data_IF_351518068441
#
_entry.id   IF_351518068441
#
_cell.length_a   1.000
_cell.length_b   1.000
_cell.length_c   1.000
_cell.angle_alpha   90.00
_cell.angle_beta   90.00
_cell.angle_gamma   90.00
#
_symmetry.space_group_name_H-M   'P 1'
#
loop_
_entity.id
_entity.type
_entity.pdbx_description
1 polymer ?
#
# COMPACT_ATOMS: atom_id res chain seq x y z
N UNK A 1 -2.86 -2.92 12.14
CA UNK A 1 -2.90 -1.84 11.64
C UNK A 1 -3.66 -1.16 10.90
N UNK A 2 -4.36 -1.95 10.17
CA UNK A 2 -5.52 -2.07 8.83
C UNK A 2 -7.20 -1.33 9.68
N UNK A 3 -7.08 -2.76 10.89
CA UNK A 3 -8.89 -1.97 11.69
C UNK A 3 -8.10 -1.21 12.83
N UNK A 4 -7.17 -1.35 13.28
CA UNK A 4 -7.41 -0.07 14.23
C UNK A 4 -7.59 1.78 13.69
N UNK A 5 -7.14 1.62 12.50
CA UNK A 5 -7.52 2.98 11.10
C UNK A 5 -9.36 2.83 11.45
N UNK A 6 -9.57 1.90 11.30
CA UNK A 6 -11.34 1.79 11.01
C UNK A 6 -11.90 1.98 12.14
N UNK A 7 -11.46 1.81 13.24
CA UNK A 7 -12.17 2.64 14.65
C UNK A 7 -11.68 3.76 15.06
N UNK A 8 -11.05 4.75 14.18
CA UNK A 8 -10.50 5.93 14.66
C UNK A 8 -10.92 6.41 13.86
N UNK A 9 -11.38 6.46 12.70
CA UNK A 9 -12.56 7.17 11.97
C UNK A 9 -13.18 8.04 12.40
N UNK A 10 -13.66 9.18 12.48
CA UNK A 10 -14.32 10.33 12.57
C UNK A 10 -15.76 10.22 12.32
N UNK A 11 -15.70 9.86 10.91
CA UNK A 11 -17.37 9.68 9.97
C UNK A 11 -17.68 8.88 11.12
N UNK A 12 -18.94 9.09 11.08
CA UNK A 12 -20.08 8.28 12.02
C UNK A 12 -20.42 6.55 11.80
N UNK A 13 -19.87 5.84 12.29
CA UNK A 13 -19.86 4.15 11.78
C UNK A 13 -21.13 3.70 11.47
N UNK A 14 -22.05 4.27 12.32
CA UNK A 14 -23.20 3.65 11.58
C UNK A 14 -23.44 4.34 10.62
N UNK A 15 -23.33 5.10 9.50
CA UNK A 15 -23.24 5.22 8.52
C UNK A 15 -22.02 4.87 7.16
N UNK A 16 -21.51 3.53 7.56
CA UNK A 16 -20.48 3.30 6.89
C UNK A 16 -20.55 1.96 7.03
N UNK A 17 -20.90 0.99 5.69
CA UNK A 17 -21.09 -0.27 5.58
C UNK A 17 -19.50 -0.68 4.64
N UNK A 18 -19.19 -1.89 5.73
CA UNK A 18 -17.78 -2.36 5.19
C UNK A 18 -18.06 -3.90 3.87
N UNK A 19 -17.48 -3.82 2.85
CA UNK A 19 -17.15 -4.74 2.02
C UNK A 19 -15.85 -5.39 1.82
N UNK A 20 -15.82 -6.52 2.11
CA UNK A 20 -14.44 -7.36 1.50
C UNK A 20 -14.61 -8.38 1.01
N UNK A 21 -13.36 -8.49 -0.05
CA UNK A 21 -13.71 -9.48 -0.98
C UNK A 21 -12.16 -10.15 -0.60
N UNK A 22 -12.48 -12.04 -0.28
CA UNK A 22 -11.26 -12.55 -0.45
C UNK A 22 -11.16 -13.42 -1.33
N UNK A 23 -10.45 -13.59 -2.56
CA UNK A 23 -10.31 -14.57 -3.69
C UNK A 23 -8.82 -14.93 -3.47
N UNK A 24 -9.27 -16.56 -4.34
CA UNK A 24 -7.93 -17.87 -4.17
C UNK A 24 -6.95 -17.60 -2.96
N UNK A 25 -7.32 -17.56 -2.00
CA UNK A 25 -6.72 -17.53 -0.03
C UNK A 25 -6.64 -19.32 -0.38
N UNK A 26 -5.38 -19.31 0.40
CA UNK A 26 -5.36 -20.94 0.94
C UNK A 26 -4.64 -20.67 2.55
N UNK A 27 -4.50 -19.40 2.85
CA UNK A 27 -4.23 -19.19 4.44
C UNK A 27 -5.42 -19.04 5.54
N UNK A 28 -5.19 -18.33 6.67
CA UNK A 28 -6.10 -18.50 7.48
C UNK A 28 -6.56 -16.89 7.48
N UNK A 29 -6.71 -16.32 6.13
CA UNK A 29 -7.56 -14.84 6.01
C UNK A 29 -8.74 -14.80 6.56
N UNK A 30 -9.31 -15.54 6.18
CA UNK A 30 -10.93 -15.51 6.34
C UNK A 30 -11.21 -16.07 7.93
N UNK A 31 -10.86 -16.80 8.45
CA UNK A 31 -10.93 -16.45 9.86
C UNK A 31 -10.29 -15.56 10.71
N UNK A 32 -9.39 -14.90 10.47
CA UNK A 32 -9.06 -13.90 11.14
C UNK A 32 -9.68 -12.53 10.49
N UNK A 33 -10.22 -12.51 9.83
CA UNK A 33 -11.02 -11.24 8.89
C UNK A 33 -12.27 -11.48 9.88
N UNK A 34 -13.15 -12.75 10.12
CA UNK A 34 -13.86 -12.65 10.54
C UNK A 34 -14.12 -12.04 12.34
N UNK A 35 -12.87 -12.91 12.68
CA UNK A 35 -12.56 -12.71 14.21
C UNK A 35 -12.25 -11.23 14.39
N UNK A 36 -11.47 -9.95 13.47
CA UNK A 36 -10.97 -8.65 13.59
C UNK A 36 -12.54 -7.88 13.51
N UNK A 37 -13.20 -8.42 12.74
CA UNK A 37 -14.51 -7.77 12.19
C UNK A 37 -15.64 -8.18 13.40
N UNK A 38 -15.84 -9.42 13.89
CA UNK A 38 -16.42 -9.17 15.35
C UNK A 38 -15.53 -8.33 16.07
N UNK A 39 -14.68 -8.28 16.68
CA UNK A 39 -14.26 -7.38 17.85
C UNK A 39 -14.48 -6.09 17.32
N UNK A 40 -14.68 -5.44 16.27
CA UNK A 40 -15.17 -4.23 15.22
C UNK A 40 -16.15 -4.19 15.92
N UNK A 41 -17.42 -4.88 15.44
CA UNK A 41 -18.86 -4.95 16.22
C UNK A 41 -19.48 -4.91 17.13
N UNK A 42 -18.28 -5.58 18.16
CA UNK A 42 -18.39 -5.89 19.94
C UNK A 42 -18.38 -4.20 20.49
N UNK A 43 -17.56 -3.11 19.91
CA UNK A 43 -18.06 -2.36 20.43
C UNK A 43 -19.59 -1.88 22.00
N UNK A 44 -18.83 -1.33 22.18
CA UNK A 44 -20.16 -1.04 23.49
C UNK A 44 -21.13 0.06 23.07
N UNK A 45 -20.56 0.89 22.55
CA UNK A 45 -20.77 2.28 21.62
C UNK A 45 -22.16 1.96 20.78
N UNK A 46 -23.36 1.54 20.18
CA UNK A 46 -23.56 1.49 19.08
C UNK A 46 -23.21 2.44 18.15
N UNK A 47 -22.56 3.74 18.21
CA UNK A 47 -22.36 4.65 17.36
C UNK A 47 -21.21 4.37 16.72
N UNK A 48 -20.56 4.25 17.40
CA UNK A 48 -19.09 3.28 16.80
C UNK A 48 -19.20 1.76 16.37
N UNK A 49 -20.47 1.23 16.47
CA UNK A 49 -20.36 0.33 14.94
C UNK A 49 -20.70 0.79 13.59
N UNK A 50 -20.17 -0.13 12.95
CA UNK A 50 -20.38 -0.43 11.21
C UNK A 50 -21.39 -0.89 10.95
N UNK A 51 -22.44 -0.09 9.85
CA UNK A 51 -23.71 -0.37 9.39
C UNK A 51 -24.23 -1.75 9.37
N UNK A 52 -23.52 -2.38 7.85
CA UNK A 52 -23.52 -3.69 7.30
C UNK A 52 -22.07 -4.34 6.85
N UNK A 53 -21.78 -5.02 7.44
CA UNK A 53 -20.58 -5.76 6.83
C UNK A 53 -20.87 -7.19 6.12
N UNK A 54 -19.71 -7.21 5.20
CA UNK A 54 -19.71 -7.94 3.95
C UNK A 54 -18.92 -8.97 4.07
N UNK A 55 -18.35 -9.78 4.22
CA UNK A 55 -17.71 -10.88 3.84
C UNK A 55 -18.10 -12.05 2.23
N UNK A 56 -17.03 -11.61 1.43
CA UNK A 56 -17.42 -12.20 0.39
C UNK A 56 -16.03 -13.15 -0.33
N UNK A 57 -16.55 -14.42 -0.37
CA UNK A 57 -15.26 -15.16 -0.62
C UNK A 57 -15.86 -15.50 -2.85
N UNK A 58 -14.80 -15.44 -3.43
CA UNK A 58 -14.97 -15.57 -4.48
C UNK A 58 -13.21 -15.36 -5.56
N UNK A 59 -12.84 -17.03 -5.98
CA UNK A 59 -12.31 -17.18 -6.75
C UNK A 59 -12.19 -16.78 -8.05
N UNK A 60 -11.14 -16.01 -8.81
CA UNK A 60 -11.04 -15.65 -9.88
C UNK A 60 -9.76 -16.65 -10.97
N UNK A 61 -9.55 -17.68 -9.97
CA UNK A 61 -8.28 -18.35 -10.73
C UNK A 61 -7.09 -17.62 -11.15
N UNK A 62 -6.69 -16.95 -10.55
CA UNK A 62 -5.59 -16.39 -10.46
C UNK A 62 -4.73 -17.28 -10.40
N UNK A 63 -3.60 -17.57 -11.33
CA UNK A 63 -2.43 -18.15 -11.60
C UNK A 63 -1.38 -17.99 -10.64
N UNK A 64 -1.18 -17.88 -9.73
CA UNK A 64 0.34 -17.27 -8.84
C UNK A 64 1.21 -18.60 -9.52
N UNK A 65 1.69 -17.91 -10.18
CA UNK A 65 3.10 -18.69 -10.66
C UNK A 65 4.09 -17.89 -9.61
N UNK A 66 4.70 -18.84 -8.95
CA UNK A 66 4.91 -18.23 -7.44
C UNK A 66 6.91 -17.89 -7.85
N UNK A 67 7.13 -17.20 -9.17
CA UNK A 67 8.92 -16.97 -9.72
C UNK A 67 8.33 -15.25 -9.77
N UNK A 68 9.02 -14.68 -8.68
CA UNK A 68 9.04 -13.71 -8.45
C UNK A 68 9.59 -12.40 -9.37
N UNK A 69 10.67 -12.57 -10.37
CA UNK A 69 10.82 -12.23 -11.74
C UNK A 69 9.51 -12.48 -13.08
N UNK A 70 8.40 -13.48 -13.04
CA UNK A 70 7.67 -13.17 -13.76
C UNK A 70 6.81 -12.37 -13.00
N UNK A 71 6.07 -12.12 -12.17
CA UNK A 71 5.23 -10.89 -11.47
C UNK A 71 5.71 -9.95 -11.61
N UNK A 72 6.46 -9.12 -11.85
CA UNK A 72 7.14 -7.77 -12.01
C UNK A 72 7.58 -7.91 -13.42
N UNK A 73 7.44 -8.78 -14.20
CA UNK A 73 7.56 -8.33 -15.90
C UNK A 73 6.68 -7.33 -16.15
N UNK A 74 7.10 -6.50 -17.28
CA UNK A 74 5.76 -5.50 -17.75
C UNK A 74 4.61 -6.52 -18.32
N UNK A 75 4.93 -7.52 -19.16
CA UNK A 75 4.04 -8.19 -20.08
C UNK A 75 2.91 -9.30 -18.93
N UNK A 76 3.45 -9.31 -17.45
CA UNK A 76 2.65 -10.29 -16.65
C UNK A 76 1.72 -9.20 -16.04
N UNK A 77 1.71 -7.89 -16.00
CA UNK A 77 1.24 -7.09 -14.83
C UNK A 77 -0.26 -6.82 -16.15
N UNK A 78 -0.23 -6.20 -17.36
CA UNK A 78 -1.93 -5.90 -18.21
C UNK A 78 -2.90 -7.17 -17.82
N UNK A 79 -2.29 -8.65 -17.73
CA UNK A 79 -3.17 -9.55 -16.91
C UNK A 79 -3.62 -9.32 -15.45
N UNK A 80 -2.36 -9.43 -14.16
CA UNK A 80 -2.95 -9.30 -13.33
C UNK A 80 -3.85 -7.77 -12.97
N UNK A 81 -4.15 -6.75 -13.83
CA UNK A 81 -4.74 -5.48 -13.64
C UNK A 81 -6.32 -5.66 -13.94
N UNK A 82 -6.34 -6.52 -15.17
CA UNK A 82 -7.07 -6.99 -15.48
C UNK A 82 -8.04 -7.80 -15.16
N UNK A 83 -7.64 -9.00 -14.08
CA UNK A 83 -8.31 -10.19 -13.05
C UNK A 83 -8.25 -8.80 -11.66
N UNK A 84 -7.65 -8.06 -12.03
CA UNK A 84 -7.85 -7.33 -10.46
C UNK A 84 -9.16 -6.19 -10.40
N UNK A 85 -9.30 -5.58 -11.40
CA UNK A 85 -10.55 -4.99 -12.14
C UNK A 85 -11.76 -6.22 -12.08
N UNK A 86 -11.51 -7.07 -12.20
CA UNK A 86 -12.86 -8.17 -12.33
C UNK A 86 -13.13 -8.36 -10.77
N UNK A 87 -12.25 -8.97 -9.96
CA UNK A 87 -12.48 -8.68 -8.51
C UNK A 87 -13.08 -7.31 -8.00
N UNK A 88 -12.56 -6.27 -7.98
CA UNK A 88 -13.26 -5.04 -7.92
C UNK A 88 -14.58 -4.98 -8.42
N UNK A 89 -14.78 -5.09 -9.57
CA UNK A 89 -16.03 -4.97 -10.00
C UNK A 89 -17.05 -5.88 -9.65
N UNK A 90 -16.89 -7.15 -9.51
CA UNK A 90 -17.67 -8.14 -8.46
C UNK A 90 -17.45 -7.55 -7.35
N UNK A 91 -17.00 -7.45 -6.40
CA UNK A 91 -17.33 -6.62 -5.06
C UNK A 91 -18.17 -5.56 -5.13
N UNK A 92 -17.75 -4.90 -6.14
CA UNK A 92 -18.70 -3.57 -6.30
C UNK A 92 -20.17 -3.58 -6.29
N UNK A 93 -20.49 -4.52 -7.43
CA UNK A 93 -21.73 -5.15 -7.81
C UNK A 93 -22.36 -5.57 -6.74
N UNK A 94 -21.75 -6.30 -5.59
CA UNK A 94 -22.31 -7.19 -5.09
C UNK A 94 -22.92 -6.49 -3.57
N UNK A 95 -21.70 -5.38 -3.40
CA UNK A 95 -22.10 -4.26 -2.29
C UNK A 95 -22.83 -2.80 -2.31
N UNK A 96 -22.46 -2.70 -3.58
CA UNK A 96 -23.30 -1.04 -3.65
C UNK A 96 -24.87 -1.18 -3.09
N UNK A 97 -25.42 -0.37 -3.04
CA UNK A 97 -26.84 -0.13 -2.53
C UNK A 97 -27.31 0.85 -2.77
N UNK A 98 -28.71 1.10 -3.13
CA UNK A 98 -29.35 2.64 -3.92
C UNK A 98 -29.38 3.09 -1.98
N UNK A 99 -29.08 3.02 -1.12
CA UNK A 99 -28.52 4.57 -0.02
C UNK A 99 -27.14 4.63 -0.06
N UNK A 100 -26.43 4.14 -0.74
CA UNK A 100 -25.04 4.66 -0.67
C UNK A 100 -24.81 5.82 -1.89
N UNK A 101 -24.15 6.96 -0.85
CA UNK A 101 -24.07 7.97 -1.45
C UNK A 101 -22.59 8.24 -2.01
N UNK A 102 -21.78 7.58 -1.33
CA UNK A 102 -20.22 7.57 -1.73
C UNK A 102 -19.99 6.26 -1.65
N UNK A 103 -18.63 5.63 -2.58
CA UNK A 103 -18.34 4.49 -2.29
C UNK A 103 -16.35 4.68 -1.79
N UNK A 104 -15.79 4.49 -1.12
CA UNK A 104 -14.21 4.25 -0.56
C UNK A 104 -13.50 3.33 -0.70
N UNK A 105 -12.75 3.17 -1.78
CA UNK A 105 -12.08 1.95 -2.05
C UNK A 105 -10.27 2.09 -1.35
N UNK A 106 -10.13 1.59 -0.62
CA UNK A 106 -9.05 1.13 0.42
C UNK A 106 -8.48 -0.06 0.35
N UNK A 107 -6.63 0.13 0.49
CA UNK A 107 -5.99 -0.85 -0.14
C UNK A 107 -5.45 -1.43 1.50
N UNK A 108 -5.37 -3.07 2.35
CA UNK A 108 -5.48 -3.52 3.20
C UNK A 108 -4.64 -2.92 4.17
N UNK A 109 -2.99 -2.91 2.94
CA UNK A 109 -1.47 -2.28 3.01
C UNK A 109 -1.09 -0.84 3.50
N UNK A 110 -2.30 -0.44 3.66
CA UNK A 110 -2.36 1.44 4.27
C UNK A 110 -1.86 1.41 5.51
N UNK A 111 -0.67 1.79 5.71
CA UNK A 111 0.17 1.80 6.79
C UNK A 111 -0.73 2.84 8.24
N UNK A 112 -1.02 4.46 7.67
CA UNK A 112 -1.42 5.35 8.41
C UNK A 112 -2.20 6.30 7.10
N UNK A 113 -3.11 7.29 7.50
CA UNK A 113 -3.64 7.62 7.22
C UNK A 113 -4.97 8.95 8.16
N UNK A 114 -5.05 10.14 7.63
CA UNK A 114 -5.90 11.33 9.08
C UNK A 114 -6.90 10.35 9.34
N UNK A 115 -7.68 10.27 10.13
CA UNK A 115 -9.07 9.66 11.21
C UNK A 115 -9.89 10.33 10.23
N UNK A 116 -9.70 11.97 9.85
CA UNK A 116 -10.57 12.45 9.15
C UNK A 116 -11.04 12.21 7.62
N UNK A 117 -9.84 11.32 7.00
CA UNK A 117 -10.08 11.19 5.53
C UNK A 117 -11.50 11.04 4.74
N UNK A 118 -12.23 10.75 5.86
CA UNK A 118 -13.74 10.48 4.44
C UNK A 118 -14.07 11.92 4.15
N UNK A 119 -14.00 12.67 5.63
CA UNK A 119 -14.81 13.79 5.69
C UNK A 119 -13.85 14.99 4.98
N UNK A 120 -12.75 15.02 4.90
CA UNK A 120 -11.23 15.67 4.20
C UNK A 120 -11.50 15.25 2.58
N UNK A 121 -11.88 14.37 2.36
CA UNK A 121 -12.28 13.96 0.66
C UNK A 121 -13.99 14.70 0.24
N UNK A 122 -14.71 14.25 0.74
CA UNK A 122 -16.10 14.45 0.57
C UNK A 122 -16.09 15.83 1.14
N UNK A 123 -15.13 16.96 1.49
CA UNK A 123 -15.85 18.35 1.28
C UNK A 123 -15.44 18.70 0.05
N UNK A 124 -14.36 18.28 -0.72
CA UNK A 124 -14.17 18.56 -2.01
C UNK A 124 -15.22 18.60 -2.93
N UNK A 125 -16.00 17.73 -2.85
CA UNK A 125 -17.34 17.63 -3.37
C UNK A 125 -17.10 17.34 -4.76
N UNK A 126 -16.02 16.51 -5.40
CA UNK A 126 -15.80 15.92 -6.51
C UNK A 126 -16.56 14.71 -6.52
N UNK A 127 -16.56 14.28 -7.74
CA UNK A 127 -17.06 13.10 -8.35
C UNK A 127 -16.62 11.72 -8.10
N UNK A 128 -15.12 11.71 -8.12
CA UNK A 128 -13.64 11.19 -7.69
C UNK A 128 -12.58 11.74 -6.96
N UNK A 129 -12.26 11.38 -6.06
CA UNK A 129 -10.58 12.10 -5.59
C UNK A 129 -9.80 11.17 -4.98
N UNK A 130 -8.54 11.34 -5.29
CA UNK A 130 -7.44 10.41 -4.28
C UNK A 130 -6.25 11.18 -3.81
N UNK A 131 -5.79 11.01 -2.17
CA UNK A 131 -4.97 11.75 -1.95
C UNK A 131 -3.49 11.12 -2.85
N UNK A 132 -2.45 11.80 -1.81
CA UNK A 132 -1.38 11.24 -2.32
C UNK A 132 -0.57 10.22 -1.64
N UNK A 133 -0.29 9.23 -2.58
CA UNK A 133 0.45 8.02 -1.22
C UNK A 133 1.52 7.66 -1.58
N UNK A 134 2.21 7.56 0.09
CA UNK A 134 3.61 7.49 0.07
C UNK A 134 4.17 6.53 0.98
N UNK A 135 5.53 6.05 1.28
CA UNK A 135 5.61 5.35 1.92
C UNK A 135 6.70 5.87 2.61
N UNK A 136 6.87 4.59 4.07
CA UNK A 136 8.18 5.11 4.60
C UNK A 136 9.16 4.61 4.36
N UNK A 137 10.48 4.90 4.35
CA UNK A 137 11.64 4.18 4.45
C UNK A 137 12.34 4.33 5.21
N UNK A 138 13.29 3.15 5.79
CA UNK A 138 14.34 3.40 6.97
C UNK A 138 15.23 4.58 6.29
N UNK A 139 15.66 5.26 7.91
CA UNK A 139 16.56 6.52 7.53
C UNK A 139 17.60 6.66 6.47
N UNK A 140 18.40 5.56 6.34
CA UNK A 140 19.66 5.07 5.50
C UNK A 140 19.01 4.59 3.94
N UNK A 141 17.61 5.13 3.68
CA UNK A 141 17.42 5.05 2.24
C UNK A 141 16.61 6.18 1.50
N UNK A 142 16.98 7.25 2.83
CA UNK A 142 15.84 8.71 2.16
C UNK A 142 14.63 8.53 3.03
N UNK A 143 14.04 7.76 4.06
CA UNK A 143 13.46 7.98 5.06
C UNK A 143 11.94 7.64 4.64
N UNK A 144 11.64 8.38 3.55
CA UNK A 144 10.60 8.51 2.55
C UNK A 144 10.12 8.34 0.99
N UNK A 145 9.37 7.83 0.54
CA UNK A 145 9.36 8.09 -1.28
C UNK A 145 7.77 7.69 -1.61
N UNK A 146 7.87 8.05 -2.76
CA UNK A 146 7.05 8.28 -3.80
C UNK A 146 6.49 6.52 -3.59
N UNK A 147 5.19 6.18 -3.38
CA UNK A 147 4.73 4.97 -3.51
C UNK A 147 3.82 4.74 -4.80
N UNK A 148 2.51 5.67 -5.24
CA UNK A 148 1.58 5.09 -5.91
C UNK A 148 1.84 5.77 -7.19
N UNK A 149 2.30 5.47 -7.81
CA UNK A 149 2.54 6.33 -9.30
C UNK A 149 1.64 6.26 -10.49
N UNK A 150 0.42 5.60 -9.86
CA UNK A 150 -0.80 5.08 -10.92
C UNK A 150 -2.08 6.40 -11.44
N UNK A 151 -1.21 7.71 -10.52
CA UNK A 151 -2.18 8.67 -9.96
C UNK A 151 -1.53 9.71 -11.09
N UNK A 152 -1.96 10.45 -12.02
CA UNK A 152 -1.33 11.40 -12.92
C UNK A 152 -2.20 11.67 -14.04
N UNK A 153 -1.39 12.80 -14.58
CA UNK A 153 -2.29 13.35 -15.57
C UNK A 153 -2.05 13.04 -16.91
N UNK A 154 -2.86 13.35 -17.82
CA UNK A 154 -2.29 12.43 -19.32
C UNK A 154 -1.09 13.73 -20.21
N UNK A 155 -0.43 13.37 -20.73
CA UNK A 155 0.97 14.09 -21.65
C UNK A 155 0.19 13.53 -23.24
N UNK A 156 0.85 14.21 -23.92
CA UNK A 156 1.15 14.15 -25.28
C UNK A 156 1.88 12.75 -26.15
N UNK A 157 2.92 12.95 -25.24
CA UNK A 157 4.05 11.65 -25.27
C UNK A 157 3.42 10.50 -25.45
N UNK A 158 2.67 10.44 -24.18
CA UNK A 158 1.68 9.32 -23.37
C UNK A 158 0.75 8.63 -24.49
N UNK A 159 -0.05 10.39 -25.27
CA UNK A 159 -1.44 9.70 -26.21
C UNK A 159 -0.21 9.40 -27.43
N UNK A 160 0.67 10.10 -28.06
CA UNK A 160 1.17 9.45 -29.37
C UNK A 160 2.03 8.04 -28.71
N UNK A 161 2.21 7.88 -27.85
CA UNK A 161 2.67 6.55 -27.63
C UNK A 161 1.48 5.42 -27.66
N UNK A 162 0.77 5.88 -26.88
CA UNK A 162 -0.89 4.83 -27.05
C UNK A 162 -1.63 4.80 -28.70
N UNK A 163 -1.39 5.86 -29.37
CA UNK A 163 -1.42 5.24 -30.80
C UNK A 163 -0.74 4.51 -32.07
N UNK A 164 0.05 4.23 -31.12
CA UNK A 164 1.62 3.15 -32.38
C UNK A 164 1.39 1.72 -30.99
N UNK A 165 0.09 1.55 -30.47
CA UNK A 165 0.02 0.24 -29.99
C UNK A 165 -1.01 -0.83 -30.40
N UNK A 166 -1.03 -1.97 -30.10
CA UNK A 166 -2.03 -2.63 -30.44
C UNK A 166 -3.26 -2.33 -29.84
N UNK A 167 -4.47 -2.85 -30.15
CA UNK A 167 -6.01 -2.66 -29.32
C UNK A 167 -5.66 -2.94 -27.86
N UNK A 168 -5.33 -4.21 -27.39
CA UNK A 168 -5.40 -5.22 -26.63
C UNK A 168 -3.96 -4.45 -25.60
N UNK A 169 -3.49 -3.83 -25.94
CA UNK A 169 -2.28 -3.33 -25.17
C UNK A 169 -2.63 -2.67 -23.83
N UNK A 170 -2.04 -2.46 -22.95
CA UNK A 170 -2.35 -2.15 -21.53
C UNK A 170 -0.91 -1.13 -21.40
N UNK A 171 -0.97 0.05 -20.94
CA UNK A 171 0.30 0.99 -20.42
C UNK A 171 0.43 0.51 -19.08
N UNK A 172 1.49 0.13 -18.23
CA UNK A 172 1.11 0.03 -16.76
C UNK A 172 2.32 1.23 -16.57
N UNK A 173 2.33 2.30 -15.45
CA UNK A 173 3.11 2.96 -15.11
C UNK A 173 3.94 2.66 -14.03
N UNK A 174 5.44 2.86 -14.24
CA UNK A 174 6.33 2.58 -13.05
C UNK A 174 7.33 1.93 -13.96
N UNK A 175 7.20 1.67 -15.45
CA UNK A 175 8.55 0.66 -15.80
C UNK A 175 8.82 1.19 -17.20
N UNK A 176 10.11 1.32 -17.39
CA UNK A 176 11.07 1.59 -18.07
C UNK A 176 10.83 1.64 -19.53
N UNK A 177 9.82 0.01 -20.22
CA UNK A 177 9.45 -0.17 -21.15
C UNK A 177 8.69 0.90 -21.92
N UNK A 178 7.93 1.66 -21.65
CA UNK A 178 7.45 2.75 -21.84
C UNK A 178 7.36 4.33 -20.91
N UNK A 179 8.56 4.99 -22.08
CA UNK A 179 8.44 6.35 -21.43
C UNK A 179 7.24 7.34 -21.52
N UNK A 180 6.34 7.43 -21.04
CA UNK A 180 5.14 7.83 -20.89
C UNK A 180 5.19 9.70 -20.53
N UNK A 181 6.41 9.75 -19.23
CA UNK A 181 6.51 11.06 -19.35
C UNK A 181 5.31 12.11 -18.75
N UNK A 182 4.74 11.19 -18.00
CA UNK A 182 3.15 12.15 -17.30
C UNK A 182 3.49 12.54 -15.82
N UNK A 183 3.37 13.69 -15.72
CA UNK A 183 3.46 14.04 -14.26
C UNK A 183 2.60 13.34 -13.39
N UNK A 184 3.45 12.53 -12.55
CA UNK A 184 2.80 11.55 -11.59
C UNK A 184 2.32 12.24 -10.32
N UNK A 185 1.38 12.35 -9.23
CA UNK A 185 0.60 12.66 -8.19
C UNK A 185 1.89 12.48 -7.15
N UNK A 186 2.57 11.55 -7.01
CA UNK A 186 2.88 11.15 -6.02
C UNK A 186 4.22 12.03 -6.17
N UNK A 187 4.79 12.64 -7.04
CA UNK A 187 6.15 13.53 -7.40
C UNK A 187 5.56 14.95 -6.93
N UNK A 188 4.32 15.28 -6.82
CA UNK A 188 4.30 16.59 -6.81
C UNK A 188 4.17 16.94 -5.07
N UNK A 189 4.29 16.28 -4.14
CA UNK A 189 4.03 16.48 -2.88
C UNK A 189 5.46 17.28 -2.22
N UNK A 190 4.46 18.66 -1.59
CA UNK A 190 5.66 19.73 -1.04
C UNK A 190 4.93 19.04 0.83
N UNK A 191 5.80 18.92 1.05
CA UNK A 191 5.45 18.60 2.47
C UNK A 191 4.86 20.02 3.40
N UNK A 192 5.46 21.08 2.68
CA UNK A 192 4.76 22.50 3.11
C UNK A 192 3.73 23.03 2.25
N UNK A 193 2.79 22.10 1.17
CA UNK A 193 2.09 22.54 0.79
C UNK A 193 0.29 22.91 1.09
N UNK A 194 0.06 23.09 0.48
CA UNK A 194 -1.79 23.47 1.09
C UNK A 194 -2.34 21.89 0.72
N UNK A 195 -3.09 20.82 1.81
CA UNK A 195 -3.47 19.85 1.50
C UNK A 195 -4.73 19.94 0.98
N UNK A 196 -5.63 21.07 0.29
CA UNK A 196 -6.64 21.38 0.08
C UNK A 196 -6.19 21.73 -1.46
N UNK A 197 -4.90 21.83 -2.05
CA UNK A 197 -4.76 21.74 -3.32
C UNK A 197 -5.36 20.83 -4.25
N UNK A 198 -6.09 21.01 -4.79
CA UNK A 198 -6.61 20.10 -6.01
C UNK A 198 -6.19 20.36 -7.81
N UNK A 199 -5.92 19.14 -7.90
CA UNK A 199 -4.57 18.27 -9.16
C UNK A 199 -5.91 17.59 -9.94
N UNK A 200 -6.88 17.58 -11.18
CA UNK A 200 -7.08 17.41 -12.55
C UNK A 200 -6.26 16.27 -13.19
N UNK A 201 -6.54 14.96 -12.84
CA UNK A 201 -5.87 14.15 -13.20
C UNK A 201 -6.63 12.97 -14.04
N UNK A 202 -6.17 12.13 -14.87
CA UNK A 202 -6.49 11.17 -15.63
C UNK A 202 -6.15 9.88 -15.26
N UNK A 203 -4.80 9.30 -15.09
CA UNK A 203 -5.16 8.07 -14.18
C UNK A 203 -5.45 7.93 -12.43
N UNK A 204 -5.85 6.94 -12.14
CA UNK A 204 -6.49 6.98 -10.68
C UNK A 204 -5.80 5.79 -9.80
N UNK A 205 -4.76 6.06 -8.61
CA UNK A 205 -4.04 4.40 -8.25
C UNK A 205 -5.29 3.80 -7.16
N UNK A 206 -5.10 2.91 -7.48
CA UNK A 206 -6.13 1.89 -6.39
C UNK A 206 -6.22 2.12 -4.93
N UNK A 207 -5.04 3.01 -4.06
CA UNK A 207 -4.83 2.65 -2.76
C UNK A 207 -5.71 2.98 -1.84
N UNK A 208 -6.42 4.41 -2.32
CA UNK A 208 -7.38 5.00 -1.46
C UNK A 208 -8.25 5.77 -2.76
N UNK A 209 -9.23 5.46 -3.42
CA UNK A 209 -10.58 6.01 -4.03
C UNK A 209 -11.54 6.48 -3.46
N UNK A 210 -11.67 8.14 -2.85
CA UNK A 210 -13.22 8.34 -2.81
C UNK A 210 -13.93 8.87 -3.81
N UNK A 211 -15.23 7.98 -4.16
CA UNK A 211 -16.31 8.24 -5.44
C UNK A 211 -17.22 8.66 -5.23
N UNK A 212 -18.05 9.29 -5.68
CA UNK A 212 -19.27 9.66 -5.53
C UNK A 212 -20.49 7.69 -5.99
N UNK A 213 -21.38 7.71 -5.10
CA UNK A 213 -21.72 6.47 -5.90
C UNK A 213 -22.39 6.74 -6.94
N UNK A 214 -23.16 7.71 -7.46
CA UNK A 214 -23.63 8.33 -8.84
C UNK A 214 -22.59 7.19 -9.93
N UNK A 215 -21.43 7.82 -9.78
CA UNK A 215 -20.18 7.58 -10.92
C UNK A 215 -20.18 6.16 -11.50
N UNK A 216 -20.26 5.14 -10.24
CA UNK A 216 -21.25 3.54 -10.77
C UNK A 216 -21.71 3.78 -11.07
N UNK A 217 -23.22 3.54 -10.62
CA UNK A 217 -24.55 4.10 -11.07
C UNK A 217 -24.91 4.21 -12.53
N UNK A 218 -23.96 5.47 -12.69
CA UNK A 218 -23.81 6.06 -14.47
C UNK A 218 -22.95 4.81 -14.96
N UNK A 219 -22.70 3.72 -14.79
CA UNK A 219 -21.67 3.11 -15.38
C UNK A 219 -20.28 3.11 -15.21
N UNK A 220 -19.40 3.70 -14.31
CA UNK A 220 -18.18 4.14 -14.93
C UNK A 220 -17.76 2.86 -14.32
N UNK A 221 -16.91 1.99 -14.52
CA UNK A 221 -15.89 0.69 -13.52
C UNK A 221 -14.86 0.44 -13.95
N UNK A 222 -14.27 -0.53 -12.93
CA UNK A 222 -12.90 -0.76 -13.27
C UNK A 222 -12.87 -1.50 -14.70
N UNK A 223 -12.16 -1.22 -15.82
CA UNK A 223 -12.17 -1.94 -16.98
C UNK A 223 -11.34 -2.86 -17.27
N UNK A 224 -11.85 -4.64 -16.92
CA UNK A 224 -11.22 -5.61 -17.30
C UNK A 224 -10.60 -6.17 -18.80
N UNK A 225 -10.45 -4.94 -19.47
CA UNK A 225 -10.17 -4.96 -20.85
C UNK A 225 -9.45 -3.67 -21.00
N UNK A 226 -8.51 -3.73 -22.07
CA UNK A 226 -8.22 -2.31 -22.37
C UNK A 226 -9.13 -1.43 -22.64
N UNK A 227 -8.78 -0.14 -21.84
CA UNK A 227 -9.64 1.19 -21.98
C UNK A 227 -8.99 2.31 -22.33
N UNK A 228 -8.47 2.80 -23.73
CA UNK A 228 -7.45 3.52 -23.82
C UNK A 228 -6.01 3.38 -23.36
N UNK A 229 -5.92 2.03 -23.78
CA UNK A 229 -4.69 1.17 -23.11
C UNK A 229 -4.57 1.20 -21.40
N UNK A 230 -5.35 1.14 -21.03
CA UNK A 230 -5.55 1.31 -19.85
C UNK A 230 -6.25 0.30 -19.22
N UNK A 231 -6.06 -0.24 -17.95
CA UNK A 231 -7.37 -1.31 -17.18
C UNK A 231 -6.85 -0.85 -15.51
N UNK A 232 -8.15 -1.64 -14.92
CA UNK A 232 -8.15 -1.49 -13.71
C UNK A 232 -8.56 0.02 -13.02
N UNK A 233 -7.81 0.36 -12.25
CA UNK A 233 -8.07 1.78 -11.51
C UNK A 233 -7.31 3.07 -12.11
N UNK A 234 -6.27 2.99 -13.56
CA UNK A 234 -5.94 4.20 -14.19
C UNK A 234 -7.47 4.10 -15.47
N UNK A 235 -7.73 3.01 -15.52
CA UNK A 235 -8.94 2.64 -17.04
C UNK A 235 -10.16 3.12 -15.94
N UNK A 236 -10.46 3.09 -15.01
CA UNK A 236 -11.28 3.39 -14.07
C UNK A 236 -11.38 5.53 -14.28
N UNK A 237 -10.41 5.81 -14.54
CA UNK A 237 -9.89 7.37 -14.11
C UNK A 237 -10.64 7.83 -15.60
N UNK A 238 -10.13 7.34 -16.63
CA UNK A 238 -9.80 7.41 -17.52
C UNK A 238 -11.45 7.25 -18.15
N UNK A 239 -12.29 6.80 -17.98
CA UNK A 239 -13.76 6.21 -17.91
C UNK A 239 -14.75 7.30 -17.17
N UNK A 240 -14.08 7.78 -16.20
CA UNK A 240 -14.69 8.69 -15.67
C UNK A 240 -14.86 10.13 -15.86
N UNK A 241 -13.49 10.88 -16.58
CA UNK A 241 -13.34 11.31 -17.29
C UNK A 241 -14.28 11.56 -18.65
N UNK A 242 -14.25 10.61 -19.55
CA UNK A 242 -14.97 9.63 -20.99
C UNK A 242 -16.65 10.52 -20.44
N UNK A 243 -17.17 10.47 -19.53
CA UNK A 243 -18.13 10.35 -19.19
C UNK A 243 -18.76 11.90 -18.34
N UNK A 244 -17.55 12.91 -18.28
CA UNK A 244 -17.71 13.76 -17.89
C UNK A 244 -17.98 14.17 -16.09
N UNK A 245 -17.39 13.24 -15.37
CA UNK A 245 -17.03 13.28 -14.05
C UNK A 245 -15.62 14.18 -13.98
N UNK A 246 -15.92 14.33 -12.58
CA UNK A 246 -14.37 15.17 -12.01
C UNK A 246 -13.72 14.37 -11.76
N UNK A 247 -12.06 14.28 -12.46
CA UNK A 247 -11.54 13.00 -11.62
C UNK A 247 -10.48 14.38 -11.16
N UNK A 248 -9.97 13.90 -10.01
CA UNK A 248 -9.28 15.39 -9.17
C UNK A 248 -8.08 14.48 -8.30
N UNK A 249 -6.63 14.69 -7.85
CA UNK A 249 -5.72 14.67 -6.88
C UNK A 249 -5.97 15.00 -5.90
N UNK A 250 -5.16 15.01 -4.36
CA UNK A 250 -4.94 15.83 -3.83
C UNK A 250 -3.15 15.98 -3.75
N UNK A 251 -2.05 16.39 -4.15
CA UNK A 251 -0.60 16.17 -4.47
C UNK A 251 0.03 16.34 -3.23
N UNK A 252 -0.55 17.22 -2.58
CA UNK A 252 0.03 17.64 -0.53
C UNK A 252 -1.07 17.12 0.45
N UNK A 253 -2.15 16.55 0.37
CA UNK A 253 -3.02 15.95 1.05
C UNK A 253 -2.02 14.42 0.86
N UNK A 254 -1.20 13.51 1.70
CA UNK A 254 -0.70 12.51 2.34
C UNK A 254 -1.12 11.43 2.87
N UNK A 255 -1.04 10.09 2.23
CA UNK A 255 -1.47 9.10 3.58
C UNK A 255 -0.18 7.77 2.83
N UNK A 256 0.27 6.69 3.54
CA UNK A 256 1.26 6.06 4.16
C UNK A 256 0.63 4.61 3.87
N UNK A 257 1.15 3.78 2.62
CA UNK A 257 1.17 2.37 2.51
C UNK A 257 2.84 2.19 3.11
N UNK A 258 1.94 0.56 3.68
CA UNK A 258 2.87 0.19 4.36
C UNK A 258 4.35 -0.45 3.97
N UNK A 259 5.04 0.05 4.94
CA UNK A 259 6.65 -0.80 3.98
C UNK A 259 7.14 -2.16 4.62
N UNK A 260 7.00 -3.06 2.95
CA UNK A 260 7.89 -3.97 3.27
C UNK A 260 8.71 -4.53 2.78
N UNK A 261 9.97 -4.48 3.70
CA UNK A 261 11.48 -4.81 2.90
C UNK A 261 11.13 -5.99 2.18
N UNK A 262 12.26 -5.74 0.61
CA UNK A 262 12.10 -7.27 -0.21
C UNK A 262 12.82 -8.05 0.58
N UNK A 263 13.09 -8.98 0.17
CA UNK A 263 13.36 -10.39 0.69
C UNK A 263 14.76 -10.03 0.51
N UNK A 264 15.29 -9.55 -0.10
CA UNK A 264 16.87 -9.71 -0.37
C UNK A 264 17.49 -8.26 0.79
N UNK A 265 16.45 -7.13 0.94
CA UNK A 265 16.94 -6.14 1.48
C UNK A 265 16.50 -6.67 3.03
N UNK A 266 15.75 -7.82 3.51
CA UNK A 266 15.60 -8.55 5.09
C UNK A 266 16.59 -9.35 4.66
N UNK A 267 17.05 -9.83 3.59
CA UNK A 267 18.28 -10.80 4.16
C UNK A 267 19.72 -9.97 4.61
N UNK A 268 19.59 -8.70 3.44
CA UNK A 268 21.20 -7.86 4.11
C UNK A 268 20.94 -7.49 5.35
N UNK A 269 19.30 -7.19 5.78
CA UNK A 269 19.54 -6.50 7.61
C UNK A 269 19.85 -7.89 8.58
N UNK A 270 19.23 -9.04 8.04
CA UNK A 270 19.92 -9.76 9.16
C UNK A 270 20.73 -10.36 9.18
N UNK A 271 21.81 -10.47 7.61
CA UNK A 271 23.22 -11.17 8.00
C UNK A 271 23.82 -9.65 8.51
N UNK A 272 23.42 -8.45 8.38
CA UNK A 272 24.04 -7.28 9.10
C UNK A 272 23.69 -7.35 10.53
N UNK A 273 22.88 -7.72 11.15
CA UNK A 273 22.59 -7.83 12.32
C UNK A 273 23.49 -9.09 13.06
N UNK A 274 23.60 -10.22 12.09
CA UNK A 274 24.43 -11.44 12.97
C UNK A 274 25.17 -11.02 12.84
N UNK A 275 26.40 -10.06 11.81
CA UNK A 275 27.58 -9.77 11.90
C UNK A 275 27.80 -8.67 13.21
N UNK A 276 26.80 -7.76 13.52
CA UNK A 276 26.64 -6.67 14.64
C UNK A 276 27.15 -7.20 15.94
N UNK A 277 26.01 -8.92 16.07
CA UNK A 277 26.03 -9.24 16.68
C UNK A 277 27.83 -10.08 17.31
N UNK A 278 28.11 -10.74 16.23
CA UNK A 278 28.92 -11.39 16.42
C UNK A 278 30.35 -10.49 17.06
N UNK A 279 30.29 -9.01 16.13
CA UNK A 279 31.07 -8.29 16.82
C UNK A 279 31.25 -7.76 18.10
N UNK A 280 29.85 -7.76 18.54
CA UNK A 280 29.69 -7.15 20.01
C UNK A 280 30.33 -8.64 20.84
N UNK A 281 30.21 -10.00 20.59
CA UNK A 281 30.33 -10.79 21.34
C UNK A 281 32.10 -11.11 21.20
N UNK A 282 32.56 -11.30 20.13
CA UNK A 282 34.31 -10.63 20.27
C UNK A 282 34.88 -10.19 20.77
N UNK A 283 34.33 -8.39 21.14
CA UNK A 283 34.37 -7.39 22.03
C UNK A 283 34.21 -7.75 23.29
N UNK A 284 33.13 -8.41 23.60
CA UNK A 284 32.96 -9.11 24.96
C UNK A 284 34.11 -10.21 25.70
N UNK A 285 34.24 -10.71 25.22
CA UNK A 285 35.26 -12.23 25.18
C UNK A 285 36.95 -11.54 25.12
N UNK A 286 36.98 -10.30 24.08
CA UNK A 286 38.32 -9.19 24.67
C UNK A 286 38.47 -8.70 25.87
N UNK A 287 37.39 -8.64 26.31
CA UNK A 287 36.94 -7.81 27.92
C UNK A 287 36.96 -8.65 28.74
N UNK A 288 36.53 -9.80 28.86
CA UNK A 288 36.75 -10.76 29.95
C UNK A 288 38.28 -11.44 29.93
N UNK A 289 39.37 -11.29 28.31
CA UNK A 289 40.13 -12.47 28.96
C UNK A 289 41.51 -10.85 28.92
N UNK A 290 40.77 -10.10 28.38
CA UNK A 290 41.89 -8.39 29.08
C UNK A 290 42.08 -8.26 30.71
N UNK A 291 41.24 -8.59 31.56
CA UNK A 291 41.14 -8.62 32.79
C UNK A 291 41.85 -10.11 33.67
N UNK A 292 42.48 -10.81 33.46
CA UNK A 292 43.23 -11.62 33.98
C UNK A 292 44.83 -11.38 33.05
N UNK A 293 45.33 -10.30 34.18
CA UNK A 293 47.02 -10.16 34.01
C UNK A 293 47.31 -11.10 35.31
N UNK A 294 48.50 -12.29 35.28
CA UNK A 294 49.29 -12.62 35.99
C UNK A 294 49.92 -11.93 37.45
N UNK A 295 48.85 -12.22 38.51
CA UNK A 295 50.07 -11.89 39.98
C UNK A 295 51.40 -13.03 39.60
N UNK A 296 52.35 -11.96 39.80
CA UNK A 296 53.61 -12.12 40.14
C UNK A 296 54.10 -13.11 41.31
N UNK A 297 54.28 -14.45 41.29
CA UNK A 297 54.81 -14.60 43.04
C UNK A 297 56.28 -14.40 43.04
N UNK A 298 56.41 -13.89 43.91
CA UNK A 298 58.09 -14.01 44.77
C UNK A 298 58.40 -14.87 45.77
N UNK A 299 59.49 -15.42 44.86
CA UNK A 299 60.14 -16.82 45.34
C UNK A 299 61.00 -16.09 46.51
N UNK A 300 60.61 -16.45 47.97
CA UNK A 300 61.60 -16.29 49.10
C UNK A 300 62.20 -17.74 49.42
N UNK A 301 63.27 -18.05 49.23
CA UNK A 301 63.56 -19.40 50.37
C UNK A 301 65.18 -19.03 51.03
N UNK A 302 65.04 -19.27 52.09
CA UNK A 302 65.71 -19.23 53.21
C UNK A 302 67.34 -20.24 53.45
N UNK A 303 68.11 -19.50 54.05
CA UNK A 303 69.44 -20.27 53.98
C UNK A 303 68.72 -21.74 54.95
N UNK A 304 69.54 -22.66 55.31
CA UNK A 304 69.68 -23.75 56.65
C UNK A 304 70.43 -24.92 56.10
N UNK A 305 71.99 -24.78 56.63
CA UNK A 305 72.30 -26.43 56.42
C UNK A 305 71.62 -27.25 56.89
N UNK A 306 72.05 -28.52 56.51
CA UNK A 306 73.82 -28.73 56.42
C UNK A 306 73.38 -30.16 57.38
N UNK A 307 72.94 -31.51 56.76
CA UNK A 307 73.73 -32.94 57.49
C UNK A 307 73.93 -33.64 56.75
N UNK A 308 74.77 -34.44 56.96
CA UNK A 308 75.23 -36.01 56.14
C UNK A 308 74.99 -36.43 54.93
#
# INVERSE_FOLDING_TARGET
>A
MFFGHLKNLTYPHNLIDLAFLVGDSKDNTISLLTEKLKELQANPDPKQQFGEISIMEKDFGQKVNQDVESRHGFAAQAGRRKSMAQARNWLLSAALRPTHSWVYWRDVDVETAPFTILEDLMRHNKDVIVPNVWRPLPDWLGGEQPYDLNSWQESETALALADTLDEDAVIVEGYAEYATWRPHLAYLRDPYGDPDMEMEIDGVGGVSILAKAKVFRAGVHFPAFSFEKHAETEGFGKMAKRMKFSVVGLPHYTIWHLYEPSDLVQKAKNEEKAEAEKKKQQEAAAKEHGNQEPVKEGKRAEEKKGDS
#
